data_IF_258639123040
#
_entry.id   IF_258639123040
#
_cell.length_a   1.000
_cell.length_b   1.000
_cell.length_c   1.000
_cell.angle_alpha   90.00
_cell.angle_beta   90.00
_cell.angle_gamma   90.00
#
_symmetry.space_group_name_H-M   'P 1'
#
loop_
_entity.id
_entity.type
_entity.pdbx_description
1 polymer ?
#
# COMPACT_ATOMS: atom_id res chain seq x y z
N UNK A 1 -4.85 -8.38 -7.24
CA UNK A 1 -5.85 -9.01 -6.19
C UNK A 1 -6.40 -9.81 -7.06
N UNK A 2 -6.58 -11.14 -6.20
CA UNK A 2 -6.61 -12.46 -7.11
C UNK A 2 -8.45 -12.38 -6.60
N UNK A 3 -9.13 -13.57 -7.48
CA UNK A 3 -10.57 -13.48 -7.60
C UNK A 3 -11.16 -14.98 -7.92
N UNK A 4 -11.47 -15.58 -7.07
CA UNK A 4 -12.13 -16.87 -7.19
C UNK A 4 -13.11 -16.70 -8.49
N UNK A 5 -13.31 -17.91 -9.29
CA UNK A 5 -13.73 -18.14 -10.96
C UNK A 5 -15.09 -18.93 -10.70
N UNK A 6 -15.11 -19.59 -9.38
CA UNK A 6 -16.52 -20.68 -8.77
C UNK A 6 -17.52 -19.80 -9.19
N UNK A 7 -18.55 -20.59 -8.90
CA UNK A 7 -20.16 -20.13 -8.93
C UNK A 7 -20.22 -19.79 -7.23
N UNK A 8 -20.41 -18.54 -7.35
CA UNK A 8 -21.12 -18.23 -6.27
C UNK A 8 -19.87 -17.60 -4.89
N UNK A 9 -18.38 -18.00 -5.32
CA UNK A 9 -17.57 -17.06 -4.59
C UNK A 9 -17.19 -15.74 -5.27
N UNK A 10 -17.58 -15.86 -6.76
CA UNK A 10 -16.94 -14.43 -7.29
C UNK A 10 -18.03 -13.19 -6.86
N UNK A 11 -19.52 -13.81 -6.89
CA UNK A 11 -20.41 -13.52 -6.42
C UNK A 11 -20.41 -12.83 -4.61
N UNK A 12 -20.57 -13.60 -4.02
CA UNK A 12 -19.99 -13.33 -2.52
C UNK A 12 -18.71 -12.48 -2.51
N UNK A 13 -17.64 -12.71 -3.31
CA UNK A 13 -16.82 -11.41 -3.27
C UNK A 13 -16.74 -9.86 -3.54
N UNK A 14 -18.23 -10.00 -4.68
CA UNK A 14 -17.88 -8.79 -4.66
C UNK A 14 -19.07 -7.80 -4.75
N UNK A 15 -19.97 -8.64 -3.64
CA UNK A 15 -21.02 -8.36 -2.99
C UNK A 15 -20.57 -7.11 -2.38
N UNK A 16 -21.76 -6.20 -1.46
CA UNK A 16 -21.39 -4.79 -0.94
C UNK A 16 -20.55 -4.90 -0.01
N UNK A 17 -20.81 -6.21 0.96
CA UNK A 17 -19.66 -6.59 1.94
C UNK A 17 -18.97 -7.46 1.80
N UNK A 18 -18.63 -8.13 0.33
CA UNK A 18 -17.30 -9.05 -0.11
C UNK A 18 -16.20 -8.04 -0.32
N UNK A 19 -15.48 -9.42 0.49
CA UNK A 19 -13.99 -9.25 0.83
C UNK A 19 -13.51 -8.70 -0.67
N UNK A 20 -13.35 -9.09 -1.60
CA UNK A 20 -12.63 -8.55 -2.99
C UNK A 20 -12.89 -7.05 -3.20
N UNK A 21 -13.81 -6.39 -2.49
CA UNK A 21 -14.42 -4.80 -3.31
C UNK A 21 -13.69 -4.49 -1.94
N UNK A 22 -13.71 -5.08 -0.11
CA UNK A 22 -12.82 -4.26 0.61
C UNK A 22 -11.92 -3.83 0.59
N UNK A 23 -11.00 -4.87 -0.48
CA UNK A 23 -9.26 -5.45 -0.55
C UNK A 23 -8.78 -4.46 -1.50
N UNK A 24 -9.79 -4.31 -2.50
CA UNK A 24 -9.61 -3.07 -4.19
C UNK A 24 -10.04 -1.81 -3.08
N UNK A 25 -10.77 -1.62 -2.94
CA UNK A 25 -10.90 -0.27 -2.25
C UNK A 25 -9.76 0.20 -0.97
N UNK A 26 -9.47 -0.98 0.08
CA UNK A 26 -8.36 -0.57 0.60
C UNK A 26 -7.18 -0.42 0.22
N UNK A 27 -6.42 -1.29 -0.91
CA UNK A 27 -5.41 -0.98 -1.68
C UNK A 27 -5.69 0.50 -2.15
N UNK A 28 -6.37 1.00 -3.14
CA UNK A 28 -6.87 2.31 -3.71
C UNK A 28 -6.56 3.72 -2.63
N UNK A 29 -7.15 3.24 -1.79
CA UNK A 29 -7.17 4.17 -0.43
C UNK A 29 -5.63 4.38 0.27
N UNK A 30 -4.81 3.21 0.27
CA UNK A 30 -3.82 3.05 0.62
C UNK A 30 -1.97 3.83 -0.13
N UNK A 31 -3.18 4.09 -1.62
CA UNK A 31 -2.15 4.74 -2.74
C UNK A 31 -1.50 3.73 -3.87
N UNK A 32 -1.95 2.49 -3.64
CA UNK A 32 -1.43 1.60 -4.78
C UNK A 32 -2.13 2.08 -6.01
N UNK A 33 -1.27 2.50 -6.99
CA UNK A 33 -1.42 2.95 -8.01
C UNK A 33 -1.41 1.70 -9.32
N UNK A 34 -0.73 0.80 -9.22
CA UNK A 34 -0.94 -0.18 -10.33
C UNK A 34 -1.20 -1.35 -9.62
N UNK A 35 -2.48 -1.77 -9.92
CA UNK A 35 -3.08 -3.09 -10.28
C UNK A 35 -3.22 -4.01 -11.50
N UNK A 36 -3.10 -5.61 -10.65
CA UNK A 36 -3.10 -6.70 -11.68
C UNK A 36 -4.44 -7.79 -11.01
N UNK A 37 -5.57 -8.22 -11.86
CA UNK A 37 -6.85 -9.20 -11.83
C UNK A 37 -6.23 -9.98 -11.85
N UNK A 38 -5.58 -11.57 -11.23
CA UNK A 38 -6.05 -12.88 -11.53
C UNK A 38 -6.87 -12.95 -11.32
N UNK A 39 -7.63 -13.96 -12.23
CA UNK A 39 -9.16 -15.02 -12.02
C UNK A 39 -8.76 -16.05 -11.46
N UNK A 40 -8.56 -16.63 -10.76
CA UNK A 40 -8.05 -18.05 -9.99
C UNK A 40 -9.08 -19.00 -9.89
N UNK A 41 -8.86 -20.03 -10.10
CA UNK A 41 -9.49 -21.17 -9.85
C UNK A 41 -10.58 -21.70 -11.28
N UNK A 42 -9.84 -21.44 -12.51
CA UNK A 42 -10.26 -21.39 -13.69
C UNK A 42 -10.70 -22.62 -13.89
N UNK A 43 -9.66 -23.35 -13.74
CA UNK A 43 -9.77 -25.52 -13.82
C UNK A 43 -10.84 -25.73 -13.03
N UNK A 44 -11.73 -24.94 -11.80
CA UNK A 44 -13.15 -25.58 -11.38
C UNK A 44 -14.18 -24.43 -12.41
N UNK A 45 -14.00 -23.97 -13.03
CA UNK A 45 -14.95 -22.75 -14.03
C UNK A 45 -14.58 -23.79 -15.24
N UNK A 46 -14.27 -24.61 -15.27
CA UNK A 46 -13.61 -25.68 -16.67
C UNK A 46 -12.99 -24.77 -17.81
N UNK A 47 -12.82 -23.82 -17.21
CA UNK A 47 -12.31 -22.82 -18.75
C UNK A 47 -13.13 -22.17 -19.63
N UNK A 48 -13.88 -22.04 -18.97
CA UNK A 48 -15.16 -21.30 -19.96
C UNK A 48 -14.97 -19.78 -19.87
N UNK A 49 -14.85 -19.14 -21.22
CA UNK A 49 -14.49 -17.89 -21.96
C UNK A 49 -15.50 -17.05 -21.02
N UNK A 50 -16.78 -17.33 -21.30
CA UNK A 50 -17.98 -17.10 -21.01
C UNK A 50 -18.12 -16.06 -19.32
N UNK A 51 -17.58 -16.66 -18.67
CA UNK A 51 -17.47 -17.43 -17.29
C UNK A 51 -16.10 -15.76 -16.89
N UNK A 52 -15.05 -16.08 -17.73
CA UNK A 52 -14.09 -15.45 -17.38
C UNK A 52 -14.40 -13.99 -17.93
N UNK A 53 -15.04 -13.70 -19.26
CA UNK A 53 -15.65 -12.39 -19.64
C UNK A 53 -16.60 -11.85 -18.67
N UNK A 54 -17.60 -12.49 -18.08
CA UNK A 54 -18.14 -11.34 -17.13
C UNK A 54 -17.60 -11.86 -15.67
N UNK A 55 -16.69 -12.09 -15.26
CA UNK A 55 -15.95 -11.69 -14.09
C UNK A 55 -15.13 -10.35 -14.23
N UNK A 56 -14.36 -10.30 -15.76
CA UNK A 56 -13.81 -9.02 -16.15
C UNK A 56 -14.23 -7.92 -16.46
N UNK A 57 -15.63 -7.99 -17.05
CA UNK A 57 -16.69 -7.01 -17.05
C UNK A 57 -16.94 -6.12 -15.47
N UNK A 58 -17.39 -7.39 -14.91
CA UNK A 58 -17.93 -6.71 -13.45
C UNK A 58 -16.98 -6.04 -12.47
N UNK A 59 -15.44 -6.57 -12.66
CA UNK A 59 -14.46 -6.49 -12.24
C UNK A 59 -13.92 -4.60 -12.55
N UNK A 60 -13.85 -4.89 -14.25
CA UNK A 60 -13.53 -3.56 -14.15
C UNK A 60 -14.63 -2.63 -13.78
N UNK A 61 -15.52 -3.19 -14.33
CA UNK A 61 -16.74 -1.63 -13.59
C UNK A 61 -17.04 -1.29 -12.16
N UNK A 62 -16.54 -2.23 -11.52
CA UNK A 62 -16.00 -2.03 -9.99
C UNK A 62 -14.92 -1.37 -9.37
N UNK A 63 -13.87 -1.34 -9.82
CA UNK A 63 -12.23 -1.03 -9.89
C UNK A 63 -12.39 0.31 -10.44
N UNK A 64 -13.28 0.32 -11.25
CA UNK A 64 -13.34 2.08 -12.14
C UNK A 64 -13.73 3.19 -11.64
N UNK A 65 -15.34 2.26 -10.84
CA UNK A 65 -15.88 3.09 -9.49
C UNK A 65 -15.46 3.61 -8.18
N UNK A 66 -13.88 2.92 -7.90
CA UNK A 66 -13.06 3.21 -6.77
C UNK A 66 -12.13 3.83 -7.51
N UNK A 67 -11.60 4.30 -8.86
CA UNK A 67 -10.83 4.89 -9.16
C UNK A 67 -9.81 4.63 -9.88
N UNK A 68 -9.61 3.30 -10.19
CA UNK A 68 -8.42 2.53 -11.13
C UNK A 68 -8.59 2.77 -12.46
N UNK A 69 -7.37 3.06 -12.68
CA UNK A 69 -7.61 3.04 -14.51
C UNK A 69 -7.39 1.98 -15.03
N UNK A 70 -8.94 1.43 -15.55
CA UNK A 70 -9.09 -0.11 -15.76
C UNK A 70 -8.67 -0.07 -17.21
N UNK A 71 -7.78 0.53 -18.06
CA UNK A 71 -7.25 0.79 -19.40
C UNK A 71 -5.80 0.20 -18.96
N UNK A 72 -5.21 0.10 -18.14
CA UNK A 72 -3.60 -0.28 -17.76
C UNK A 72 -4.14 -1.13 -16.44
N UNK A 73 -5.09 -2.03 -16.67
CA UNK A 73 -4.88 -3.02 -15.65
C UNK A 73 -5.12 -4.43 -16.51
N UNK A 74 -4.07 -5.26 -16.36
CA UNK A 74 -4.02 -6.79 -16.72
C UNK A 74 -4.46 -7.75 -15.95
N UNK A 75 -5.73 -8.77 -16.70
CA UNK A 75 -6.75 -9.47 -16.07
C UNK A 75 -6.01 -11.17 -16.72
N UNK A 76 -5.08 -11.77 -15.71
CA UNK A 76 -5.14 -13.18 -16.28
C UNK A 76 -5.62 -14.46 -15.97
N UNK A 77 -6.42 -15.21 -16.40
CA UNK A 77 -7.11 -16.86 -16.13
C UNK A 77 -5.94 -17.15 -15.77
N UNK A 78 -5.60 -17.47 -14.18
CA UNK A 78 -4.94 -18.78 -13.92
C UNK A 78 -5.54 -19.97 -13.30
N UNK A 79 -5.15 -20.47 -12.95
CA UNK A 79 -5.43 -21.61 -11.86
C UNK A 79 -3.96 -22.31 -11.08
N UNK A 80 -3.85 -21.45 -9.74
CA UNK A 80 -2.91 -21.62 -8.80
C UNK A 80 -2.71 -23.02 -8.69
N UNK A 81 -3.87 -24.22 -8.24
CA UNK A 81 -3.45 -25.40 -8.34
C UNK A 81 -2.69 -26.26 -9.19
N UNK A 82 -2.91 -26.33 -10.84
CA UNK A 82 -2.46 -26.64 -11.57
C UNK A 82 -1.23 -25.58 -12.12
N UNK A 83 -0.80 -24.18 -11.59
CA UNK A 83 0.48 -23.67 -12.17
C UNK A 83 -0.22 -22.79 -13.86
N UNK A 84 -1.68 -23.08 -13.96
CA UNK A 84 -2.01 -22.70 -15.58
C UNK A 84 -1.64 -21.12 -15.46
N UNK A 85 -1.31 -20.62 -16.39
CA UNK A 85 -0.32 -18.96 -16.68
C UNK A 85 -0.61 -18.39 -15.38
N UNK A 86 0.52 -19.49 -14.57
CA UNK A 86 1.21 -18.66 -13.96
C UNK A 86 2.89 -18.08 -13.81
N UNK A 87 3.25 -18.86 -14.35
CA UNK A 87 4.45 -18.59 -14.66
C UNK A 87 5.00 -18.97 -16.31
N UNK A 88 5.80 -18.07 -16.89
CA UNK A 88 6.47 -17.74 -18.43
C UNK A 88 7.52 -18.62 -18.77
N UNK A 89 7.48 -20.18 -19.10
CA UNK A 89 8.86 -20.56 -19.22
C UNK A 89 9.92 -20.43 -20.08
N UNK A 90 9.18 -19.74 -20.89
CA UNK A 90 9.46 -19.71 -22.35
C UNK A 90 8.98 -17.75 -23.17
N UNK A 91 9.72 -17.40 -23.46
CA UNK A 91 9.50 -15.78 -24.02
C UNK A 91 8.82 -15.47 -25.42
N UNK A 92 8.58 -17.21 -25.53
CA UNK A 92 7.70 -17.35 -26.93
C UNK A 92 6.06 -17.49 -26.66
N UNK A 93 5.35 -16.19 -26.50
CA UNK A 93 4.18 -16.07 -25.55
C UNK A 93 2.64 -17.50 -26.41
N UNK A 94 3.00 -18.04 -27.30
CA UNK A 94 1.80 -18.76 -28.11
C UNK A 94 2.41 -20.05 -27.58
N UNK A 95 3.60 -20.54 -26.75
CA UNK A 95 3.93 -22.12 -26.14
C UNK A 95 3.04 -22.52 -24.76
N UNK A 96 3.12 -21.06 -23.70
CA UNK A 96 2.49 -20.93 -22.31
C UNK A 96 0.98 -20.75 -22.27
N UNK A 97 -0.02 -20.89 -22.98
CA UNK A 97 -1.14 -21.00 -23.11
C UNK A 97 -1.63 -22.31 -22.57
N UNK A 98 -2.53 -22.30 -21.78
CA UNK A 98 -3.18 -23.58 -21.23
C UNK A 98 -4.00 -24.33 -22.36
N UNK A 99 -3.61 -25.56 -22.78
CA UNK A 99 -4.32 -26.33 -24.14
C UNK A 99 -5.98 -26.05 -23.26
N UNK A 100 -6.21 -26.16 -21.82
CA UNK A 100 -7.71 -26.03 -21.71
C UNK A 100 -8.45 -24.34 -21.93
N UNK A 101 -7.17 -23.47 -22.22
CA UNK A 101 -8.16 -21.67 -22.25
C UNK A 101 -7.12 -21.66 -23.79
N UNK A 102 -7.72 -22.14 -24.74
CA UNK A 102 -6.95 -21.75 -26.34
C UNK A 102 -7.86 -20.44 -26.99
N UNK A 103 -8.82 -19.79 -25.97
CA UNK A 103 -9.63 -18.75 -26.26
C UNK A 103 -8.96 -17.65 -25.95
N UNK A 104 -8.09 -17.86 -24.42
CA UNK A 104 -6.77 -16.80 -24.33
C UNK A 104 -5.52 -16.55 -25.17
N UNK A 105 -5.70 -15.14 -25.75
CA UNK A 105 -4.35 -15.01 -25.98
C UNK A 105 -3.09 -14.09 -25.54
N UNK A 106 -3.52 -14.00 -23.94
CA UNK A 106 -3.00 -13.04 -22.93
C UNK A 106 -3.89 -12.12 -22.82
N UNK A 107 -3.36 -11.29 -21.79
CA UNK A 107 -3.41 -10.09 -21.18
C UNK A 107 -3.19 -9.09 -21.58
N UNK A 108 -3.78 -8.15 -22.01
CA UNK A 108 -3.86 -6.43 -22.78
C UNK A 108 -4.30 -5.37 -21.55
N UNK A 109 -3.26 -4.53 -22.09
CA UNK A 109 -3.18 -2.77 -21.66
C UNK A 109 -3.45 -1.89 -22.88
N UNK A 110 -4.52 -0.92 -22.70
CA UNK A 110 -3.96 0.35 -23.17
C UNK A 110 -3.31 1.51 -22.95
N UNK A 111 -2.71 1.31 -23.90
CA UNK A 111 -1.62 2.49 -23.77
C UNK A 111 -1.56 3.53 -24.80
N UNK A 112 -1.56 5.11 -24.09
CA UNK A 112 -1.74 6.01 -25.24
C UNK A 112 -0.29 6.69 -25.82
N UNK A 113 -0.22 6.24 -27.00
CA UNK A 113 1.30 6.00 -28.28
C UNK A 113 1.03 7.39 -29.28
N UNK A 114 1.67 8.42 -29.23
CA UNK A 114 1.58 9.19 -29.86
C UNK A 114 0.01 9.85 -30.02
N UNK A 115 -0.65 10.09 -28.97
CA UNK A 115 -2.26 11.19 -29.19
C UNK A 115 -3.06 9.75 -28.93
N UNK A 116 -2.60 8.81 -29.36
CA UNK A 116 -3.61 7.75 -30.02
C UNK A 116 -3.40 6.71 -28.67
N UNK A 117 -5.26 6.45 -28.60
CA UNK A 117 -4.76 5.21 -27.87
C UNK A 117 -4.79 3.64 -28.43
N UNK A 118 -3.77 2.63 -27.97
CA UNK A 118 -3.42 1.21 -28.49
C UNK A 118 -3.75 0.39 -27.61
N UNK A 119 -4.21 -0.37 -28.30
CA UNK A 119 -4.55 -1.97 -27.33
C UNK A 119 -3.02 -2.66 -27.60
N UNK A 120 -2.72 -3.49 -26.35
CA UNK A 120 -1.37 -3.95 -26.79
C UNK A 120 -1.59 -5.09 -25.99
N UNK A 121 -1.28 -6.42 -26.17
CA UNK A 121 -0.82 -7.79 -25.85
C UNK A 121 0.72 -7.08 -24.81
N UNK A 122 0.71 -7.63 -22.91
CA UNK A 122 1.33 -7.58 -23.19
C UNK A 122 2.77 -8.88 -22.35
N UNK A 123 1.65 -9.94 -22.08
CA UNK A 123 2.32 -11.13 -21.38
C UNK A 123 1.23 -12.27 -21.66
N UNK A 124 1.57 -13.55 -20.90
CA UNK A 124 0.37 -14.39 -21.20
C UNK A 124 0.11 -14.84 -19.67
N UNK A 125 0.89 -14.60 -18.84
CA UNK A 125 0.89 -15.23 -17.44
C UNK A 125 1.01 -14.23 -16.52
N UNK A 126 0.57 -14.64 -14.77
CA UNK A 126 1.04 -13.36 -13.92
C UNK A 126 2.38 -13.64 -14.06
N UNK A 127 3.29 -13.60 -13.92
CA UNK A 127 4.49 -13.48 -14.09
C UNK A 127 4.85 -12.27 -14.63
N UNK A 128 4.59 -12.22 -16.22
CA UNK A 128 4.81 -11.60 -17.42
C UNK A 128 3.93 -10.16 -17.01
N UNK A 129 2.96 -10.38 -16.41
CA UNK A 129 1.95 -8.94 -15.77
C UNK A 129 3.22 -8.43 -14.57
N UNK A 130 3.55 -9.16 -13.70
CA UNK A 130 4.55 -9.02 -12.57
C UNK A 130 5.61 -8.16 -13.01
N UNK A 131 6.37 -8.71 -14.02
CA UNK A 131 7.58 -8.02 -14.76
C UNK A 131 7.27 -6.83 -15.57
N UNK A 132 5.89 -6.64 -15.85
CA UNK A 132 5.32 -5.31 -16.52
C UNK A 132 5.26 -4.33 -15.76
N UNK A 133 5.05 -4.36 -14.23
CA UNK A 133 4.96 -3.23 -13.37
C UNK A 133 6.12 -2.07 -13.69
N UNK A 134 5.78 -1.03 -13.36
CA UNK A 134 6.55 -0.01 -13.72
C UNK A 134 6.93 0.43 -12.28
N UNK A 135 8.21 0.45 -11.95
CA UNK A 135 8.86 0.51 -10.91
C UNK A 135 8.30 2.19 -10.28
N UNK A 136 8.16 2.52 -8.96
CA UNK A 136 7.39 3.60 -8.59
C UNK A 136 8.74 4.85 -8.41
N UNK A 137 8.41 5.76 -8.83
CA UNK A 137 9.49 6.99 -8.71
C UNK A 137 10.00 6.85 -7.07
N UNK A 138 11.32 6.92 -7.08
CA UNK A 138 12.34 6.92 -5.33
C UNK A 138 12.34 8.29 -5.19
N UNK A 139 11.51 8.73 -4.51
CA UNK A 139 12.07 10.25 -4.09
C UNK A 139 13.27 10.45 -2.26
N UNK A 140 14.13 10.15 -3.65
CA UNK A 140 16.10 10.34 -3.01
C UNK A 140 15.89 11.95 -2.80
N UNK A 141 15.53 12.97 -3.47
CA UNK A 141 15.81 14.61 -3.08
C UNK A 141 14.93 14.86 -1.62
N UNK A 142 13.78 14.13 -1.29
CA UNK A 142 13.77 14.69 0.12
C UNK A 142 14.34 14.59 1.25
N UNK A 143 13.91 14.73 2.62
CA UNK A 143 14.63 14.72 3.75
C UNK A 143 13.96 13.64 4.22
N UNK A 144 15.58 12.22 4.46
CA UNK A 144 15.15 11.39 5.22
C UNK A 144 14.54 10.66 5.88
N UNK A 145 13.03 9.86 5.37
CA UNK A 145 12.32 9.46 5.93
C UNK A 145 12.67 7.88 6.52
N UNK A 146 12.46 7.02 7.76
CA UNK A 146 12.46 5.86 7.78
C UNK A 146 11.59 4.90 8.93
N UNK A 147 10.67 5.21 8.87
CA UNK A 147 9.62 5.00 9.84
C UNK A 147 10.42 3.19 10.58
N UNK A 148 10.73 2.56 11.81
CA UNK A 148 11.48 1.80 12.54
C UNK A 148 9.90 0.25 12.04
N UNK A 149 10.20 -0.73 11.42
CA UNK A 149 9.66 -1.76 11.92
C UNK A 149 10.13 -2.76 13.39
N UNK A 150 11.18 -2.72 13.71
CA UNK A 150 11.89 -2.77 14.95
C UNK A 150 13.48 -2.53 15.04
N UNK A 151 13.48 -3.31 16.03
CA UNK A 151 15.01 -2.63 16.85
C UNK A 151 15.14 -3.93 17.68
N UNK A 152 16.91 -4.03 17.27
CA UNK A 152 17.29 -5.59 17.38
C UNK A 152 18.48 -5.22 18.12
N UNK A 153 19.10 -6.15 19.44
CA UNK A 153 20.42 -5.83 19.70
C UNK A 153 21.21 -7.08 19.49
N UNK A 154 22.13 -7.01 18.68
CA UNK A 154 23.44 -7.99 18.29
C UNK A 154 24.40 -7.94 19.20
N UNK A 155 24.66 -8.75 19.63
CA UNK A 155 25.97 -9.75 20.06
C UNK A 155 27.35 -9.09 19.74
N UNK A 156 28.32 -8.24 19.85
CA UNK A 156 29.01 -7.76 19.30
C UNK A 156 29.39 -6.83 18.54
N UNK A 157 27.63 -6.24 17.87
CA UNK A 157 27.68 -5.22 16.72
C UNK A 157 27.25 -4.16 17.82
N UNK A 158 25.99 -4.32 18.25
CA UNK A 158 25.43 -3.09 19.30
C UNK A 158 23.54 -3.06 18.94
N UNK A 159 23.15 -1.55 19.09
CA UNK A 159 21.73 -1.73 18.40
C UNK A 159 21.60 -1.38 16.90
N UNK A 160 20.38 -2.49 16.66
CA UNK A 160 20.28 -2.40 14.63
C UNK A 160 18.72 -2.15 14.75
N UNK A 161 18.28 -0.19 14.58
CA UNK A 161 17.17 -0.55 14.07
C UNK A 161 17.32 -0.79 12.67
N UNK A 162 15.92 -1.46 12.23
CA UNK A 162 15.26 -1.83 10.84
C UNK A 162 13.87 -1.57 10.43
N UNK A 163 14.09 -1.05 8.82
CA UNK A 163 12.89 -0.03 8.66
C UNK A 163 12.97 -0.21 7.34
N UNK A 164 11.71 0.30 6.23
CA UNK A 164 11.63 0.46 4.78
C UNK A 164 12.28 1.91 5.39
N UNK A 165 13.16 2.42 3.86
CA UNK A 165 13.21 4.00 3.68
C UNK A 165 12.14 4.25 3.11
N UNK A 166 11.24 5.30 3.33
CA UNK A 166 10.49 5.70 1.78
C UNK A 166 10.66 6.86 1.37
N UNK A 167 11.63 8.23 2.07
CA UNK A 167 12.26 9.26 1.59
C UNK A 167 13.61 9.19 1.84
N UNK A 168 14.39 9.79 1.20
CA UNK A 168 15.70 10.95 1.17
C UNK A 168 16.74 9.24 1.29
N UNK A 169 17.69 9.41 1.63
CA UNK A 169 19.01 8.43 1.49
C UNK A 169 19.31 8.27 2.85
N UNK A 170 20.14 7.18 3.18
CA UNK A 170 20.55 7.12 4.55
C UNK A 170 22.03 6.55 4.01
N UNK A 171 23.04 7.38 4.83
CA UNK A 171 24.98 6.51 4.56
C UNK A 171 25.05 6.25 5.67
N UNK A 172 26.30 5.70 5.98
CA UNK A 172 26.98 5.53 7.21
C UNK A 172 27.87 6.90 6.92
N UNK A 173 28.20 7.16 8.45
CA UNK A 173 28.20 8.24 9.19
C UNK A 173 27.49 9.82 9.18
N UNK A 174 25.98 9.17 8.72
CA UNK A 174 25.18 10.35 9.07
C UNK A 174 25.02 10.36 10.61
N UNK A 175 24.39 11.87 10.66
CA UNK A 175 23.82 11.87 12.20
C UNK A 175 21.95 11.86 11.84
N UNK A 176 21.50 10.57 12.46
CA UNK A 176 19.89 10.67 12.44
C UNK A 176 19.37 11.06 13.68
N UNK A 177 17.83 11.44 13.48
CA UNK A 177 17.30 11.95 15.05
C UNK A 177 15.67 11.00 14.63
N UNK A 178 15.31 9.98 15.95
CA UNK A 178 14.48 8.96 15.88
C UNK A 178 13.34 10.06 16.66
N UNK A 179 12.13 10.18 15.68
CA UNK A 179 10.90 10.73 16.60
C UNK A 179 10.13 9.81 16.91
N UNK A 180 9.27 9.78 18.00
CA UNK A 180 9.02 10.96 18.83
C UNK A 180 10.23 10.94 20.25
N UNK A 181 10.66 10.09 20.07
CA UNK A 181 12.13 10.09 21.30
C UNK A 181 12.94 10.77 21.16
N UNK A 182 13.00 11.64 20.18
CA UNK A 182 14.15 12.33 20.24
C UNK A 182 15.85 12.10 20.64
N UNK A 183 15.84 10.97 20.32
CA UNK A 183 17.33 10.21 20.39
C UNK A 183 17.76 10.54 18.84
N UNK A 184 19.27 11.54 19.43
CA UNK A 184 20.36 11.63 18.10
C UNK A 184 21.51 11.07 18.10
N UNK A 185 21.64 10.09 17.22
CA UNK A 185 22.57 9.22 17.19
C UNK A 185 23.46 9.13 15.95
N UNK A 186 24.85 8.28 15.70
CA UNK A 186 25.75 8.45 14.59
C UNK A 186 25.29 7.01 13.89
N UNK A 187 24.94 6.59 12.42
CA UNK A 187 25.04 5.63 11.84
C UNK A 187 26.62 5.30 11.56
N UNK A 188 26.25 3.98 12.32
CA UNK A 188 27.88 3.06 11.82
C UNK A 188 27.94 2.69 10.46
N UNK A 189 26.95 1.86 10.33
CA UNK A 189 26.67 0.55 9.17
C UNK A 189 25.06 0.97 8.70
N UNK A 190 25.02 0.63 7.17
CA UNK A 190 23.86 -0.18 6.57
C UNK A 190 24.12 -1.09 6.22
N UNK A 191 22.70 -1.98 6.38
CA UNK A 191 23.04 -3.10 5.66
C UNK A 191 21.70 -4.08 5.23
N UNK A 192 21.47 -4.42 4.18
CA UNK A 192 20.48 -4.91 3.42
C UNK A 192 20.79 -6.62 2.96
N UNK A 193 20.08 -7.61 3.59
CA UNK A 193 20.41 -9.03 2.99
C UNK A 193 22.04 -9.38 3.16
N UNK A 194 22.49 -8.79 4.41
CA UNK A 194 23.90 -9.29 5.12
C UNK A 194 24.86 -8.94 4.00
N UNK A 195 24.41 -7.87 3.20
CA UNK A 195 25.55 -7.02 2.48
C UNK A 195 25.52 -5.39 3.27
N UNK A 196 27.14 -4.89 3.02
CA UNK A 196 26.88 -3.78 3.50
C UNK A 196 26.44 -2.77 2.07
N UNK A 197 25.62 -1.87 2.95
CA UNK A 197 25.90 -0.39 1.50
C UNK A 197 26.24 0.27 1.71
N UNK A 198 26.63 0.97 0.57
CA UNK A 198 27.17 2.75 0.93
C UNK A 198 26.45 3.22 0.87
N UNK A 199 24.91 3.23 0.99
CA UNK A 199 24.00 3.92 0.66
C UNK A 199 22.45 3.19 0.66
N UNK A 200 21.35 3.27 1.26
CA UNK A 200 19.96 3.03 0.95
C UNK A 200 19.20 4.00 0.69
N UNK A 201 18.60 3.52 -0.42
CA UNK A 201 17.65 4.73 -1.04
C UNK A 201 16.30 4.08 -0.94
N UNK A 202 15.26 4.84 -1.40
CA UNK A 202 13.56 4.46 -1.21
C UNK A 202 13.11 3.65 -1.48
N UNK A 203 12.34 2.55 -0.72
CA UNK A 203 12.04 1.07 -0.84
C UNK A 203 12.79 0.22 -0.34
N UNK A 204 13.91 0.69 0.15
CA UNK A 204 14.94 -0.80 0.30
C UNK A 204 14.37 -0.54 2.17
N UNK A 205 14.68 -1.87 2.36
CA UNK A 205 13.95 -2.74 3.81
C UNK A 205 15.72 -2.88 4.52
N UNK A 206 16.17 -1.53 5.21
CA UNK A 206 17.52 -1.95 6.07
C UNK A 206 17.55 -2.05 7.13
N UNK A 207 18.68 -3.37 8.00
CA UNK A 207 19.38 -2.49 9.21
C UNK A 207 20.39 -1.53 9.27
N UNK A 208 20.54 -1.16 10.39
CA UNK A 208 21.45 0.41 10.38
C UNK A 208 21.91 0.32 11.71
N UNK A 209 23.22 0.35 11.90
CA UNK A 209 23.47 -0.11 13.61
C UNK A 209 24.01 1.36 13.63
N UNK A 210 23.59 1.77 15.20
CA UNK A 210 23.99 2.92 15.57
C UNK A 210 24.30 3.22 16.91
N UNK A 211 25.06 4.20 16.92
CA UNK A 211 26.18 4.86 18.21
C UNK A 211 25.50 4.79 19.22
N UNK A 212 25.92 4.23 20.49
CA UNK A 212 25.39 4.63 22.08
C UNK A 212 23.91 4.64 22.05
N UNK A 213 23.20 3.71 21.44
CA UNK A 213 21.87 3.81 21.67
C UNK A 213 21.84 2.52 22.22
N UNK A 214 20.40 2.23 22.97
CA UNK A 214 19.74 0.94 23.50
C UNK A 214 18.48 0.74 23.27
N UNK A 215 18.52 0.04 23.06
CA UNK A 215 17.15 -0.94 22.27
C UNK A 215 15.73 -0.26 23.62
N UNK A 216 16.26 0.07 24.49
CA UNK A 216 14.87 1.14 25.24
C UNK A 216 14.70 2.82 24.67
N UNK A 217 15.73 3.19 24.64
CA UNK A 217 15.62 4.39 23.72
C UNK A 217 14.96 4.67 22.15
N UNK A 218 14.84 3.64 21.65
CA UNK A 218 13.87 3.85 20.36
C UNK A 218 13.19 2.69 19.84
N UNK A 219 12.03 2.65 19.54
CA UNK A 219 11.16 1.76 19.32
C UNK A 219 10.13 1.57 18.12
N UNK A 220 9.92 0.22 17.63
CA UNK A 220 9.08 0.22 16.51
C UNK A 220 7.94 0.96 16.59
N UNK A 221 7.08 2.29 15.72
CA UNK A 221 6.62 3.33 15.16
C UNK A 221 7.46 4.73 15.67
N UNK A 222 8.57 4.61 15.57
CA UNK A 222 9.34 5.65 15.53
C UNK A 222 9.91 5.74 14.04
N UNK A 223 10.27 7.24 13.64
CA UNK A 223 10.97 7.59 12.23
C UNK A 223 12.23 7.95 12.70
N UNK A 224 13.14 7.62 11.60
CA UNK A 224 14.59 8.08 11.74
C UNK A 224 14.58 8.93 10.30
N UNK A 225 14.99 9.73 10.54
CA UNK A 225 15.44 11.34 9.48
C UNK A 225 16.69 11.82 10.13
N UNK A 226 17.45 12.23 8.71
CA UNK A 226 18.58 13.37 8.90
C UNK A 226 18.61 14.57 9.74
N UNK A 227 19.60 14.39 10.92
CA UNK A 227 19.62 15.27 12.33
C UNK A 227 19.60 16.82 11.53
N UNK A 228 20.22 16.91 10.61
CA UNK A 228 20.55 18.34 10.09
C UNK A 228 19.79 18.66 8.59
N UNK A 229 18.98 17.92 8.32
CA UNK A 229 18.34 18.31 7.17
C UNK A 229 16.35 17.55 7.47
N UNK A 230 15.81 18.94 7.93
CA UNK A 230 14.53 18.57 8.33
C UNK A 230 13.81 17.36 8.84
N UNK A 231 14.80 17.42 10.32
CA UNK A 231 14.43 16.06 11.13
C UNK A 231 13.15 15.75 11.41
N UNK A 232 12.60 14.24 11.64
CA UNK A 232 10.76 14.16 11.67
C UNK A 232 11.09 14.49 13.29
N UNK A 233 9.38 14.93 13.76
CA UNK A 233 8.77 15.42 15.05
C UNK A 233 7.75 14.74 15.12
N UNK A 234 7.50 14.80 16.31
CA UNK A 234 6.68 14.05 17.47
C UNK A 234 5.74 14.92 17.28
N UNK A 235 4.39 14.60 16.89
CA UNK A 235 3.14 15.31 17.30
C UNK A 235 2.21 15.63 18.92
N UNK A 236 1.73 16.50 18.94
CA UNK A 236 0.74 16.39 19.95
C UNK A 236 -0.61 16.33 19.34
N UNK A 237 -0.93 16.81 18.44
CA UNK A 237 -2.16 16.79 17.69
C UNK A 237 -2.37 17.26 16.21
N UNK A 238 -3.13 16.13 15.50
CA UNK A 238 -2.68 16.68 14.20
C UNK A 238 -4.54 16.96 13.69
N UNK A 239 -4.36 17.41 12.40
CA UNK A 239 -5.78 17.29 12.06
C UNK A 239 -5.89 16.54 10.62
N UNK A 240 -6.73 15.46 10.28
CA UNK A 240 -7.03 14.98 9.19
C UNK A 240 -8.35 14.58 8.09
N UNK A 241 -7.96 14.17 7.10
CA UNK A 241 -9.53 14.22 6.50
C UNK A 241 -9.69 13.07 6.65
N UNK A 242 -10.78 12.11 7.26
CA UNK A 242 -11.03 11.21 7.33
C UNK A 242 -12.35 10.43 6.43
N UNK A 243 -12.40 9.19 6.16
CA UNK A 243 -13.73 9.11 5.26
C UNK A 243 -13.95 7.83 6.49
N UNK A 244 -15.14 7.28 7.09
CA UNK A 244 -15.86 6.55 7.53
C UNK A 244 -16.31 5.34 6.29
N UNK A 245 -15.65 4.39 6.54
CA UNK A 245 -15.78 3.06 5.34
C UNK A 245 -16.72 2.31 5.96
N UNK A 246 -16.94 1.93 6.73
CA UNK A 246 -17.75 0.91 7.50
C UNK A 246 -17.24 1.00 9.19
N UNK A 247 -18.92 1.45 9.76
CA UNK A 247 -18.67 1.57 11.48
C UNK A 247 -20.78 1.80 11.65
N UNK A 248 -20.71 0.63 12.54
CA UNK A 248 -21.97 0.14 12.91
C UNK A 248 -22.78 1.23 13.27
N UNK A 249 -22.60 2.66 13.93
CA UNK A 249 -23.12 3.69 14.18
C UNK A 249 -22.38 5.06 14.27
N UNK A 250 -22.44 6.22 14.69
CA UNK A 250 -22.27 7.37 14.80
C UNK A 250 -21.50 7.69 15.49
N UNK A 251 -20.01 8.04 14.92
CA UNK A 251 -18.71 8.39 14.96
C UNK A 251 -18.38 10.25 15.69
N UNK A 252 -18.61 10.61 17.38
CA UNK A 252 -18.76 11.79 17.38
C UNK A 252 -17.25 12.09 18.06
N UNK A 253 -17.38 13.34 18.77
CA UNK A 253 -15.93 13.46 19.51
C UNK A 253 -15.62 12.90 20.49
N UNK A 254 -14.73 12.45 21.00
CA UNK A 254 -14.39 11.62 22.04
C UNK A 254 -14.26 9.96 21.63
N UNK A 255 -14.60 9.21 20.37
CA UNK A 255 -14.03 8.47 19.63
C UNK A 255 -12.76 7.96 19.44
N UNK A 256 -12.43 6.85 19.48
CA UNK A 256 -10.58 6.88 19.74
C UNK A 256 -10.53 5.48 18.89
N UNK A 257 -10.52 5.52 17.80
CA UNK A 257 -9.67 4.16 17.27
C UNK A 257 -8.62 4.07 17.61
N UNK A 258 -7.95 2.40 16.71
CA UNK A 258 -6.75 2.91 16.48
C UNK A 258 -6.09 3.16 15.53
N UNK A 259 -4.93 3.76 15.09
CA UNK A 259 -4.53 4.35 14.37
C UNK A 259 -3.04 3.36 13.54
N UNK A 260 -3.32 3.45 12.28
CA UNK A 260 -2.07 2.83 11.86
C UNK A 260 -1.35 3.97 11.09
N UNK A 261 -0.39 4.54 11.30
CA UNK A 261 0.62 5.22 9.98
C UNK A 261 2.30 4.48 9.99
N UNK A 262 2.50 4.57 9.66
CA UNK A 262 3.43 3.66 8.92
C UNK A 262 3.41 2.50 9.80
N UNK A 263 4.89 2.44 10.68
CA UNK A 263 4.91 1.47 11.66
C UNK A 263 4.40 1.73 13.07
N UNK A 264 3.69 2.49 13.04
CA UNK A 264 3.07 3.43 14.87
C UNK A 264 1.68 2.93 14.49
N UNK A 265 1.25 2.13 15.57
CA UNK A 265 -0.10 1.41 16.16
C UNK A 265 -0.51 2.25 17.65
N UNK A 266 -1.78 3.04 17.14
CA UNK A 266 -1.40 3.98 18.38
C UNK A 266 -3.16 4.46 18.43
N UNK A 267 -3.73 4.70 19.63
CA UNK A 267 -5.18 5.24 19.55
C UNK A 267 -4.87 6.60 20.32
N UNK A 268 -5.92 7.07 18.91
CA UNK A 268 -6.15 8.45 18.24
C UNK A 268 -7.63 9.16 18.89
N UNK A 269 -7.75 9.97 19.56
CA UNK A 269 -9.09 10.47 19.88
C UNK A 269 -9.49 11.52 19.04
N UNK A 270 -10.45 11.69 18.38
CA UNK A 270 -11.07 12.35 17.81
C UNK A 270 -11.15 13.71 18.97
N UNK A 271 -10.83 14.19 18.78
CA UNK A 271 -10.90 15.44 19.89
C UNK A 271 -11.91 16.61 19.45
N UNK A 272 -11.68 17.08 17.91
CA UNK A 272 -13.03 17.84 17.81
C UNK A 272 -12.97 17.50 16.25
N UNK A 273 -14.76 17.60 15.82
CA UNK A 273 -15.30 17.32 14.26
C UNK A 273 -15.28 18.82 13.53
N UNK A 274 -14.37 19.09 13.13
CA UNK A 274 -14.38 20.51 12.55
C UNK A 274 -15.43 20.57 11.41
N UNK A 275 -15.21 19.69 10.08
CA UNK A 275 -16.11 19.99 9.20
C UNK A 275 -16.91 18.62 8.67
N UNK A 276 -17.48 18.89 8.32
CA UNK A 276 -18.35 17.30 7.52
C UNK A 276 -18.33 17.98 5.77
N UNK A 277 -17.56 17.28 4.66
CA UNK A 277 -17.35 17.09 3.36
C UNK A 277 -18.85 16.58 2.52
N UNK A 278 -18.66 16.76 1.74
CA UNK A 278 -19.00 16.05 0.47
C UNK A 278 -17.98 15.33 0.02
N UNK A 279 -18.12 14.33 -0.12
CA UNK A 279 -17.31 13.26 -0.45
C UNK A 279 -16.97 13.37 -2.21
N UNK A 280 -17.87 13.63 -3.02
CA UNK A 280 -17.44 14.11 -4.33
C UNK A 280 -16.89 15.04 -4.46
N UNK A 281 -16.95 16.25 -3.94
CA UNK A 281 -16.95 17.97 -4.31
C UNK A 281 -15.74 18.18 -3.32
N UNK A 282 -15.56 17.21 -2.07
CA UNK A 282 -14.93 17.71 -1.10
C UNK A 282 -15.11 19.66 -0.60
N UNK A 283 -15.87 19.72 -0.74
CA UNK A 283 -16.60 20.84 -0.12
C UNK A 283 -17.50 20.80 1.06
N UNK A 284 -17.34 21.82 1.85
CA UNK A 284 -17.80 21.78 3.37
C UNK A 284 -19.54 21.64 2.83
N UNK A 285 -20.18 21.07 3.68
CA UNK A 285 -21.43 21.27 4.14
C UNK A 285 -21.70 21.30 5.35
N UNK A 286 -21.02 20.85 6.29
CA UNK A 286 -21.80 21.86 7.89
C UNK A 286 -20.01 21.92 8.56
N UNK A 287 -20.41 22.60 9.13
CA UNK A 287 -19.33 23.12 10.11
C UNK A 287 -19.72 22.09 11.79
N UNK A 288 -18.33 22.40 12.35
CA UNK A 288 -18.65 21.38 13.58
C UNK A 288 -20.09 20.18 14.03
N UNK A 289 -19.71 19.45 13.21
CA UNK A 289 -20.95 18.45 13.08
C UNK A 289 -20.78 17.55 14.72
N UNK A 290 -21.82 17.30 14.86
CA UNK A 290 -21.93 16.24 16.23
C UNK A 290 -21.54 14.67 16.05
N UNK A 291 -21.58 14.11 15.19
CA UNK A 291 -21.47 13.24 14.54
C UNK A 291 -21.04 12.57 13.24
N UNK A 292 -20.70 11.77 12.68
CA UNK A 292 -20.49 11.42 11.29
C UNK A 292 -20.57 9.87 11.28
N UNK A 293 -21.28 9.29 9.83
CA UNK A 293 -21.59 7.70 9.60
C UNK A 293 -20.63 7.12 8.51
N UNK A 294 -20.75 6.67 8.50
CA UNK A 294 -20.72 5.04 7.20
C UNK A 294 -20.84 6.17 6.30
N UNK A 295 -19.64 6.40 5.43
CA UNK A 295 -20.10 6.85 3.72
C UNK A 295 -19.53 8.75 3.76
N UNK A 296 -19.56 9.53 5.18
CA UNK A 296 -19.19 10.34 5.15
C UNK A 296 -17.79 10.67 5.24
N UNK A 297 -17.22 12.02 5.19
CA UNK A 297 -16.17 12.64 4.76
C UNK A 297 -15.96 13.77 5.91
N UNK A 298 -15.10 13.71 6.79
CA UNK A 298 -14.85 15.13 7.56
C UNK A 298 -13.44 15.35 7.65
N UNK A 299 -13.47 16.43 8.13
CA UNK A 299 -12.00 17.05 9.16
C UNK A 299 -12.07 16.85 10.58
N UNK A 300 -11.12 16.48 10.73
CA UNK A 300 -11.08 16.04 12.61
C UNK A 300 -9.90 16.20 12.77
N UNK A 301 -9.81 16.74 13.79
CA UNK A 301 -8.59 16.93 15.03
C UNK A 301 -8.37 16.20 16.01
N UNK A 302 -6.94 15.71 16.08
CA UNK A 302 -6.86 13.87 16.47
C UNK A 302 -6.02 14.41 17.42
N UNK A 303 -5.92 13.25 18.56
CA UNK A 303 -5.12 13.74 19.67
C UNK A 303 -4.23 12.43 20.30
N UNK A 304 -2.98 11.90 19.72
CA UNK A 304 -2.68 10.36 19.75
C UNK A 304 -2.26 10.38 21.28
N UNK A 305 -2.88 8.93 21.94
CA UNK A 305 -2.59 8.52 23.40
C UNK A 305 -1.54 8.25 23.81
N UNK A 306 -0.46 8.00 22.90
CA UNK A 306 1.15 8.08 23.02
C UNK A 306 1.64 9.15 22.30
N UNK A 307 3.00 9.54 22.38
CA UNK A 307 4.02 10.30 21.44
C UNK A 307 3.80 9.37 19.99
N UNK A 308 3.43 10.30 18.88
CA UNK A 308 3.56 9.74 17.71
C UNK A 308 4.13 10.68 16.44
N UNK A 309 4.86 10.25 15.72
CA UNK A 309 5.27 11.17 14.38
C UNK A 309 4.21 10.70 13.23
N UNK A 310 3.70 12.02 12.43
CA UNK A 310 2.99 12.32 11.63
C UNK A 310 2.98 13.57 11.16
N UNK A 311 3.86 13.63 9.77
CA UNK A 311 3.58 14.62 8.81
C UNK A 311 2.97 14.66 7.95
N UNK A 312 2.91 15.60 7.12
CA UNK A 312 1.76 16.31 5.91
C UNK A 312 2.51 15.64 4.32
#
# INVERSE_FOLDING_TARGET
LVIGAGTGEFEAGISKDGQTREHALLAFTLGVKQLIVAVNKMDTAKWAQSRYDEIVKETKNFIKKIGFNTDLVPFVPISGFNGDHMISEDPVPAKNISPNAPWYKGWTKTITKDGKKETVVGGISLQDAIDDVTPPKRPTDKPLRLPLQDVYKIGGIGTVPVGRIETGIIKPGMVVTFAPSNVTTEVKSVEMHHQQLTEGVPGDNVGFNVKNVSVKDIRRGNVAGDSKNDPPQGCASFTAQVIILNHPGQVGAGYAPVLDCHTAHIACKFAEMVEKLDRRTGKSIEANPKFIKSGDAAIVKMVPSKPMCVET
#
